data_IF_853529848915
#
_entry.id   IF_853529848915
#
_cell.length_a   1.000
_cell.length_b   1.000
_cell.length_c   1.000
_cell.angle_alpha   90.00
_cell.angle_beta   90.00
_cell.angle_gamma   90.00
#
_symmetry.space_group_name_H-M   'P 1'
#
loop_
_entity.id
_entity.type
_entity.pdbx_description
1 polymer ?
#
# COMPACT_ATOMS: atom_id res chain seq x y z
N UNK A 1 -20.08 17.55 -4.46
CA UNK A 1 -20.29 16.24 -5.76
C UNK A 1 -19.39 15.18 -5.56
N UNK A 2 -17.67 15.33 -5.16
CA UNK A 2 -17.13 13.90 -5.05
C UNK A 2 -17.59 12.90 -4.24
N UNK A 3 -18.62 12.61 -3.16
CA UNK A 3 -18.81 11.54 -2.47
C UNK A 3 -19.46 10.97 -2.76
N UNK A 4 -20.41 11.14 -3.74
CA UNK A 4 -21.27 9.90 -4.78
C UNK A 4 -20.71 8.98 -5.10
N UNK A 5 -19.86 9.43 -5.97
CA UNK A 5 -19.59 8.59 -6.84
C UNK A 5 -18.07 8.00 -6.60
N UNK A 6 -17.76 7.87 -5.36
CA UNK A 6 -16.93 6.72 -4.73
C UNK A 6 -17.78 5.53 -3.92
N UNK A 7 -19.04 5.74 -3.74
CA UNK A 7 -19.77 4.67 -2.54
C UNK A 7 -20.06 3.89 -4.18
N UNK A 8 -20.70 4.33 -4.96
CA UNK A 8 -21.01 3.83 -6.09
C UNK A 8 -19.87 2.51 -6.84
N UNK A 9 -18.63 3.00 -6.13
CA UNK A 9 -17.71 2.02 -7.10
C UNK A 9 -18.40 0.42 -5.98
N UNK A 10 -17.56 -0.45 -6.71
CA UNK A 10 -17.82 -1.99 -6.91
C UNK A 10 -16.70 -2.23 -5.83
N UNK A 11 -17.11 -2.98 -4.57
CA UNK A 11 -15.83 -3.18 -3.16
C UNK A 11 -14.37 -3.93 -3.99
N UNK A 12 -14.78 -5.06 -5.13
CA UNK A 12 -13.36 -5.33 -6.13
C UNK A 12 -12.64 -4.07 -6.56
N UNK A 13 -13.44 -3.17 -7.19
CA UNK A 13 -12.38 -2.34 -7.51
C UNK A 13 -11.68 -1.44 -6.33
N UNK A 14 -12.65 -0.98 -5.40
CA UNK A 14 -11.89 -0.21 -3.77
C UNK A 14 -10.88 -1.15 -3.40
N UNK A 15 -10.78 -2.44 -3.55
CA UNK A 15 -9.67 -3.27 -2.97
C UNK A 15 -8.35 -3.67 -4.04
N UNK A 16 -8.67 -3.38 -5.25
CA UNK A 16 -7.78 -3.29 -6.63
C UNK A 16 -7.00 -2.30 -6.17
N UNK A 17 -8.13 -1.18 -6.52
CA UNK A 17 -7.45 0.42 -6.26
C UNK A 17 -6.51 0.46 -5.25
N UNK A 18 -6.78 0.16 -3.99
CA UNK A 18 -5.58 0.38 -2.85
C UNK A 18 -4.68 -0.86 -3.28
N UNK A 19 -5.06 -1.97 -3.17
CA UNK A 19 -3.21 -2.81 -3.71
C UNK A 19 -2.96 -2.40 -4.65
N UNK A 20 -3.24 -1.64 -5.90
CA UNK A 20 -2.80 -0.87 -6.94
C UNK A 20 -1.53 0.49 -6.43
N UNK A 21 -2.58 1.36 -5.74
CA UNK A 21 -1.94 2.48 -5.35
C UNK A 21 -0.79 1.82 -4.23
N UNK A 22 -1.02 0.80 -3.31
CA UNK A 22 0.16 0.43 -2.91
C UNK A 22 1.41 -0.45 -3.61
N UNK A 23 1.19 -1.01 -4.63
CA UNK A 23 2.14 -1.66 -5.05
C UNK A 23 3.25 -0.59 -5.88
N UNK A 24 2.41 0.48 -6.16
CA UNK A 24 2.63 1.42 -7.33
C UNK A 24 3.96 2.26 -6.43
N UNK A 25 3.30 2.68 -5.11
CA UNK A 25 3.94 3.42 -4.06
C UNK A 25 4.86 2.81 -3.07
N UNK A 26 4.87 1.09 -3.09
CA UNK A 26 6.36 0.20 -3.21
C UNK A 26 7.37 0.49 -4.00
N UNK A 27 6.95 0.32 -5.66
CA UNK A 27 7.94 0.55 -6.17
C UNK A 27 8.41 1.67 -6.59
N UNK A 28 8.08 2.64 -6.11
CA UNK A 28 8.22 3.99 -6.33
C UNK A 28 9.30 4.22 -5.38
N UNK A 29 9.05 3.34 -4.04
CA UNK A 29 9.63 3.86 -3.21
C UNK A 29 10.79 3.27 -3.08
N UNK A 30 11.16 1.88 -3.67
CA UNK A 30 12.57 1.02 -4.10
C UNK A 30 13.49 1.78 -5.08
N UNK A 31 12.35 2.14 -6.70
CA UNK A 31 13.15 3.13 -7.09
C UNK A 31 14.20 4.35 -6.84
N UNK A 32 13.20 5.31 -6.10
CA UNK A 32 13.99 6.01 -5.23
C UNK A 32 15.00 5.89 -4.41
N UNK A 33 14.73 4.50 -3.97
CA UNK A 33 16.00 3.79 -3.17
C UNK A 33 17.29 4.02 -3.67
N UNK A 34 17.42 3.38 -4.71
CA UNK A 34 18.01 2.44 -5.63
C UNK A 34 18.89 4.02 -6.34
N UNK A 35 18.12 5.18 -6.60
CA UNK A 35 18.53 5.96 -7.17
C UNK A 35 19.67 7.22 -6.33
N UNK A 36 19.24 7.28 -4.67
CA UNK A 36 19.80 7.68 -3.93
C UNK A 36 21.17 7.02 -3.39
N UNK A 37 20.92 5.74 -3.47
CA UNK A 37 22.13 4.73 -3.25
C UNK A 37 23.48 4.54 -4.32
N UNK A 38 22.90 5.21 -5.70
CA UNK A 38 23.47 5.36 -7.04
C UNK A 38 24.35 6.83 -6.52
N UNK A 39 23.80 8.22 -6.12
CA UNK A 39 24.70 9.21 -5.93
C UNK A 39 25.18 8.79 -4.77
N UNK A 40 24.85 8.46 -3.73
CA UNK A 40 26.10 8.09 -2.60
C UNK A 40 27.25 7.34 -2.87
N UNK A 41 26.60 6.03 -3.99
CA UNK A 41 28.03 5.40 -4.33
C UNK A 41 28.81 6.42 -5.72
N UNK A 42 28.96 7.35 -6.43
CA UNK A 42 29.18 7.96 -6.86
C UNK A 42 30.31 8.86 -6.47
N UNK A 43 30.02 9.23 -5.65
CA UNK A 43 31.00 10.57 -4.79
C UNK A 43 32.49 9.28 -4.17
N UNK A 44 31.93 8.38 -3.54
CA UNK A 44 32.74 6.91 -2.55
C UNK A 44 33.62 6.68 -4.28
N UNK A 45 32.95 6.41 -5.17
CA UNK A 45 33.59 6.01 -6.94
C UNK A 45 34.79 6.84 -6.88
N UNK A 46 34.44 8.33 -6.81
CA UNK A 46 35.25 9.07 -7.34
C UNK A 46 36.54 9.54 -6.15
N UNK A 47 36.30 9.14 -4.70
CA UNK A 47 37.37 9.69 -4.28
C UNK A 47 38.09 8.00 -4.48
N UNK A 48 38.03 6.90 -4.24
CA UNK A 48 38.92 5.89 -4.69
C UNK A 48 38.89 5.52 -6.17
N UNK A 49 38.75 6.36 -6.94
CA UNK A 49 39.40 5.82 -8.39
C UNK A 49 40.27 6.85 -9.05
N UNK A 50 39.71 8.40 -8.59
CA UNK A 50 40.68 9.61 -9.21
C UNK A 50 41.44 10.02 -8.03
N UNK A 51 41.07 10.74 -6.48
CA UNK A 51 41.35 11.18 -5.96
C UNK A 51 42.85 10.72 -4.85
N UNK A 52 42.32 9.29 -4.58
CA UNK A 52 43.14 8.29 -3.56
C UNK A 52 44.87 8.02 -4.14
N UNK A 53 44.60 7.64 -5.55
CA UNK A 53 45.09 7.27 -6.42
C UNK A 53 46.18 8.56 -7.14
N UNK A 54 45.85 9.62 -6.79
CA UNK A 54 46.34 10.93 -7.29
C UNK A 54 47.17 10.79 -6.23
N UNK A 55 46.48 11.39 -4.41
CA UNK A 55 46.87 11.39 -3.48
C UNK A 55 48.32 10.62 -3.53
N UNK A 56 48.31 8.91 -3.45
CA UNK A 56 49.53 7.93 -3.65
C UNK A 56 50.69 8.34 -4.35
N UNK A 57 50.46 8.89 -5.77
CA UNK A 57 51.67 8.62 -6.44
C UNK A 57 52.52 9.79 -6.54
N UNK A 58 51.53 11.29 -5.77
CA UNK A 58 52.35 12.26 -5.52
C UNK A 58 52.98 12.02 -4.31
N UNK A 59 53.03 11.35 -3.40
CA UNK A 59 53.54 10.86 -1.50
C UNK A 59 54.35 10.35 -2.49
N UNK A 60 53.84 9.25 -3.29
CA UNK A 60 55.29 8.17 -3.88
C UNK A 60 56.24 8.99 -5.03
N UNK A 61 56.17 10.01 -5.77
CA UNK A 61 56.53 10.73 -6.38
C UNK A 61 58.05 11.56 -5.68
N UNK A 62 57.68 12.13 -4.38
CA UNK A 62 57.94 13.00 -3.61
C UNK A 62 58.97 12.07 -2.59
N UNK A 63 58.90 10.29 -2.49
CA UNK A 63 59.56 9.90 -2.05
C UNK A 63 60.49 9.58 -2.44
N UNK A 64 60.85 9.21 -3.90
CA UNK A 64 61.45 8.59 -5.13
C UNK A 64 62.16 9.80 -5.23
N UNK A 65 61.68 10.93 -5.39
CA UNK A 65 63.10 12.80 -5.65
C UNK A 65 63.72 12.00 -4.03
N UNK A 66 63.50 11.87 -3.34
CA UNK A 66 64.18 11.92 -1.62
C UNK A 66 65.05 11.18 -2.09
N UNK A 67 64.78 9.61 -2.39
CA UNK A 67 65.68 8.34 -2.53
C UNK A 67 67.05 8.60 -3.71
N UNK A 68 66.19 9.57 -4.55
CA UNK A 68 67.46 10.21 -5.79
C UNK A 68 68.21 10.70 -5.28
N UNK A 69 68.15 11.93 -4.44
CA UNK A 69 68.71 12.86 -3.85
C UNK A 69 69.84 12.11 -2.92
N UNK A 70 69.37 11.17 -1.85
CA UNK A 70 69.91 10.00 -0.97
C UNK A 70 71.04 9.90 -1.93
N UNK A 71 70.90 9.22 -3.02
CA UNK A 71 71.93 8.56 -4.02
C UNK A 71 72.71 9.82 -4.25
N UNK A 72 72.76 10.58 -4.42
CA UNK A 72 73.60 12.25 -5.24
C UNK A 72 74.31 12.61 -4.12
N UNK A 73 74.10 12.26 -2.80
CA UNK A 73 74.55 12.37 -1.73
C UNK A 73 75.61 11.56 -1.63
N UNK A 74 75.77 10.35 -1.41
CA UNK A 74 76.36 8.84 -1.67
C UNK A 74 77.52 9.00 -2.71
N UNK A 75 76.76 9.74 -3.51
CA UNK A 75 77.98 9.38 -5.27
C UNK A 75 79.31 10.40 -4.82
N UNK A 76 78.88 11.74 -4.02
CA UNK A 76 79.98 12.84 -3.51
C UNK A 76 79.98 12.37 -2.00
N UNK A 77 80.22 11.46 -1.83
CA UNK A 77 81.00 11.04 -0.48
C UNK A 77 81.81 10.01 -0.69
N UNK A 78 81.09 9.02 -1.66
CA UNK A 78 82.21 7.81 -1.55
C UNK A 78 83.37 7.19 -2.29
N UNK A 79 83.95 8.40 -3.09
CA UNK A 79 85.35 8.44 -3.80
C UNK A 79 85.58 7.01 -4.52
N UNK A 80 85.11 6.25 -4.29
CA UNK A 80 85.31 4.63 -5.22
C UNK A 80 84.64 5.05 -6.78
N UNK A 81 85.49 4.79 -7.35
CA UNK A 81 84.53 4.74 -9.05
C UNK A 81 83.54 3.63 -9.13
N UNK A 82 83.82 2.20 -8.37
CA UNK A 82 83.04 1.16 -8.43
C UNK A 82 81.67 1.90 -7.56
N UNK A 83 81.67 1.85 -6.88
CA UNK A 83 80.27 2.64 -6.41
C UNK A 83 80.12 3.84 -6.87
N UNK A 84 80.39 4.87 -7.24
CA UNK A 84 80.36 5.93 -7.94
C UNK A 84 79.31 5.08 -9.34
N UNK A 85 79.44 4.23 -10.15
CA UNK A 85 79.17 3.57 -10.70
C UNK A 85 77.52 2.97 -10.30
N UNK A 86 77.63 1.93 -9.68
CA UNK A 86 76.45 1.06 -9.07
C UNK A 86 75.51 2.68 -8.45
N UNK A 87 75.80 3.67 -7.74
CA UNK A 87 74.87 4.74 -7.33
C UNK A 87 74.49 5.84 -8.61
N UNK A 88 75.02 5.47 -9.64
CA UNK A 88 74.76 5.99 -11.34
C UNK A 88 73.47 5.26 -12.05
N UNK A 89 73.91 3.88 -12.02
CA UNK A 89 72.62 2.67 -12.35
C UNK A 89 71.60 3.07 -11.65
N UNK A 90 71.57 3.21 -10.00
CA UNK A 90 70.30 3.05 -9.25
C UNK A 90 70.12 3.96 -9.40
N UNK A 91 70.46 5.90 -9.43
CA UNK A 91 69.63 7.00 -9.64
C UNK A 91 69.37 6.76 -10.85
N UNK A 92 69.93 6.50 -12.24
CA UNK A 92 69.42 5.69 -13.33
C UNK A 92 67.50 5.22 -13.47
N UNK A 93 67.91 4.20 -12.82
CA UNK A 93 66.62 3.47 -12.59
C UNK A 93 65.37 4.72 -11.42
N UNK A 94 65.96 5.16 -10.62
CA UNK A 94 64.87 6.01 -10.09
C UNK A 94 64.49 6.80 -10.88
N UNK A 95 65.19 7.87 -11.47
CA UNK A 95 64.61 8.77 -12.71
C UNK A 95 63.96 8.05 -13.26
N UNK A 96 63.96 6.61 -14.22
CA UNK A 96 62.76 6.28 -14.73
C UNK A 96 62.02 5.69 -13.97
N UNK A 97 61.78 5.68 -13.13
CA UNK A 97 60.24 5.18 -12.25
C UNK A 97 59.51 6.71 -12.09
N UNK A 98 60.71 7.58 -11.58
CA UNK A 98 59.65 9.36 -11.40
C UNK A 98 58.94 9.51 -12.73
N UNK A 99 59.79 9.56 -13.80
CA UNK A 99 59.02 9.49 -15.32
C UNK A 99 58.19 8.99 -15.45
N UNK A 100 58.09 7.78 -15.12
CA UNK A 100 57.23 6.61 -15.22
C UNK A 100 55.57 7.24 -14.44
N UNK A 101 56.10 7.64 -12.50
CA UNK A 101 55.45 7.94 -11.98
C UNK A 101 54.17 9.29 -12.32
N UNK A 102 55.10 10.04 -12.90
CA UNK A 102 54.50 12.08 -13.76
C UNK A 102 53.78 11.25 -14.83
N UNK A 103 53.66 10.20 -15.80
CA UNK A 103 53.07 10.06 -16.68
C UNK A 103 51.70 9.31 -16.45
N UNK A 104 51.91 8.00 -14.99
CA UNK A 104 50.93 7.47 -14.69
C UNK A 104 49.68 8.24 -14.19
N UNK A 105 50.64 10.04 -13.66
CA UNK A 105 49.44 10.88 -12.72
C UNK A 105 48.63 10.99 -13.88
N UNK A 106 48.56 11.34 -15.28
CA UNK A 106 47.91 11.78 -16.17
C UNK A 106 46.46 10.88 -15.92
N UNK A 107 46.59 9.83 -15.57
CA UNK A 107 44.90 8.91 -15.72
C UNK A 107 44.45 9.52 -14.18
N UNK A 108 44.61 10.39 -13.50
CA UNK A 108 44.39 10.19 -12.27
C UNK A 108 44.09 12.07 -12.17
N UNK A 109 44.24 12.79 -13.09
CA UNK A 109 44.02 14.12 -13.01
C UNK A 109 42.71 14.49 -13.03
N UNK A 110 42.16 15.11 -11.98
CA UNK A 110 40.90 15.76 -11.62
C UNK A 110 40.46 16.87 -12.22
N UNK A 111 41.39 17.82 -12.35
CA UNK A 111 40.91 18.94 -12.84
C UNK A 111 42.12 19.46 -13.52
N UNK A 112 41.50 21.03 -14.43
CA UNK A 112 42.83 22.06 -14.92
C UNK A 112 43.89 22.24 -13.94
N UNK A 113 43.41 22.99 -12.42
CA UNK A 113 44.20 23.07 -11.20
C UNK A 113 45.32 22.05 -11.05
N UNK A 114 44.67 20.62 -10.89
CA UNK A 114 45.58 19.42 -10.53
C UNK A 114 46.72 19.26 -11.72
N UNK A 115 45.97 19.66 -13.30
CA UNK A 115 46.93 19.66 -14.01
C UNK A 115 48.63 20.25 -13.91
N UNK A 116 48.00 21.52 -13.98
CA UNK A 116 48.97 22.91 -13.63
C UNK A 116 49.70 22.48 -12.43
N UNK A 117 49.19 22.26 -11.06
CA UNK A 117 50.18 21.94 -10.11
C UNK A 117 51.09 20.86 -9.92
N UNK A 118 50.85 19.82 -10.99
CA UNK A 118 51.60 18.92 -11.80
C UNK A 118 52.50 18.99 -12.37
N UNK A 119 52.45 19.56 -13.50
CA UNK A 119 52.99 20.29 -14.80
C UNK A 119 54.37 21.18 -14.09
N UNK A 120 53.88 22.12 -12.83
CA UNK A 120 54.79 22.69 -12.55
C UNK A 120 55.50 21.97 -11.36
N UNK A 121 55.18 20.96 -10.51
CA UNK A 121 56.06 20.08 -9.94
C UNK A 121 56.84 19.34 -10.26
N UNK A 122 56.43 18.69 -11.85
CA UNK A 122 57.42 18.06 -12.90
C UNK A 122 58.46 19.08 -13.70
N UNK A 123 57.80 20.30 -13.53
CA UNK A 123 59.02 21.27 -14.15
C UNK A 123 60.26 21.78 -13.35
N UNK A 124 60.21 21.58 -12.01
CA UNK A 124 60.97 21.71 -10.68
C UNK A 124 61.86 21.00 -10.87
N UNK A 125 61.24 19.36 -10.75
CA UNK A 125 61.97 18.53 -10.68
C UNK A 125 63.01 18.69 -11.95
N UNK A 126 62.49 18.60 -13.25
CA UNK A 126 63.85 19.02 -14.04
C UNK A 126 64.48 19.79 -14.32
N UNK A 127 64.32 21.00 -13.53
CA UNK A 127 65.20 21.88 -13.30
C UNK A 127 66.45 21.01 -12.14
N UNK A 128 66.17 20.41 -11.15
CA UNK A 128 66.69 20.10 -10.00
C UNK A 128 67.31 18.67 -11.09
N UNK A 129 67.15 18.06 -11.97
CA UNK A 129 67.95 17.03 -12.36
C UNK A 129 69.20 18.11 -13.77
N UNK A 130 68.91 19.01 -14.11
CA UNK A 130 69.85 19.55 -14.74
C UNK A 130 70.57 20.11 -14.03
N UNK A 131 70.85 20.49 -12.87
CA UNK A 131 71.60 20.79 -11.83
C UNK A 131 72.54 19.54 -11.40
N UNK A 132 71.46 18.79 -10.80
CA UNK A 132 71.76 17.22 -10.91
C UNK A 132 72.92 16.73 -11.65
N UNK A 133 72.75 16.38 -12.91
CA UNK A 133 73.30 16.48 -14.11
C UNK A 133 75.40 16.96 -14.35
N UNK A 134 74.83 18.53 -14.09
CA UNK A 134 76.19 19.06 -13.66
C UNK A 134 77.30 18.45 -12.30
N UNK A 135 76.04 18.25 -11.48
CA UNK A 135 76.96 18.21 -9.91
C UNK A 135 77.93 16.26 -9.94
N UNK A 136 77.11 15.26 -10.87
CA UNK A 136 77.47 13.92 -10.94
C UNK A 136 79.05 14.12 -11.59
N UNK A 137 79.02 15.03 -13.14
CA UNK A 137 79.81 15.33 -13.62
C UNK A 137 81.18 15.56 -12.78
N UNK A 138 81.32 16.71 -11.41
CA UNK A 138 82.14 16.99 -11.12
C UNK A 138 82.47 16.05 -9.80
N UNK A 139 81.60 15.31 -9.14
CA UNK A 139 81.61 14.44 -8.46
C UNK A 139 82.49 13.31 -8.59
N UNK A 140 82.44 13.06 -10.13
CA UNK A 140 83.05 12.13 -10.58
C UNK A 140 84.39 12.25 -10.81
N UNK A 141 84.88 13.46 -10.83
CA UNK A 141 86.05 13.62 -10.78
C UNK A 141 86.95 13.66 -9.35
N UNK A 142 86.25 13.70 -8.34
CA UNK A 142 86.76 13.55 -7.28
C UNK A 142 86.59 14.96 -6.53
N UNK A 143 86.31 15.85 -7.16
CA UNK A 143 86.38 17.31 -6.73
C UNK A 143 85.02 17.42 -5.69
N UNK A 144 85.38 16.60 -4.46
CA UNK A 144 84.10 16.21 -3.82
C UNK A 144 83.76 17.61 -2.66
N UNK A 145 84.39 18.43 -2.24
CA UNK A 145 84.00 19.88 -1.75
C UNK A 145 83.47 20.73 -2.81
N UNK A 146 83.75 20.54 -3.77
CA UNK A 146 82.91 21.35 -4.94
C UNK A 146 81.36 20.93 -5.29
N UNK A 147 81.31 19.67 -5.59
CA UNK A 147 80.19 18.83 -5.56
C UNK A 147 79.36 18.72 -4.02
N UNK A 148 79.94 18.96 -3.11
CA UNK A 148 79.47 18.96 -2.03
C UNK A 148 78.54 20.31 -1.59
N UNK A 149 79.81 21.49 -2.20
CA UNK A 149 79.09 23.01 -2.20
C UNK A 149 77.80 23.39 -3.01
N UNK A 150 77.92 22.58 -4.12
CA UNK A 150 76.99 22.66 -4.81
C UNK A 150 75.39 21.67 -4.53
N UNK A 151 75.84 20.80 -3.41
CA UNK A 151 74.48 19.86 -3.36
C UNK A 151 74.00 20.88 -1.90
N UNK A 152 74.60 21.12 -0.86
CA UNK A 152 74.19 21.86 -0.35
C UNK A 152 73.84 23.24 -0.30
N UNK A 153 73.95 24.14 -1.70
CA UNK A 153 73.62 25.15 -2.23
C UNK A 153 72.33 25.29 -2.86
N UNK A 154 72.58 25.39 -3.99
CA UNK A 154 71.33 26.14 -5.38
C UNK A 154 70.90 24.60 -5.61
N UNK A 155 71.33 23.34 -5.28
CA UNK A 155 70.88 22.14 -5.54
C UNK A 155 69.93 21.80 -4.36
N UNK A 156 70.00 22.32 -3.22
CA UNK A 156 69.11 21.85 -2.32
C UNK A 156 67.59 22.79 -2.39
N UNK A 157 67.71 24.47 -3.09
CA UNK A 157 67.08 24.79 -3.00
C UNK A 157 65.50 24.08 -4.49
N UNK A 158 66.19 24.10 -5.23
CA UNK A 158 65.89 23.33 -6.38
C UNK A 158 65.36 22.06 -6.49
N UNK A 159 65.58 21.05 -5.11
CA UNK A 159 64.82 20.00 -4.89
C UNK A 159 63.64 20.21 -3.56
N UNK A 160 64.16 21.25 -3.10
CA UNK A 160 62.97 21.92 -1.56
C UNK A 160 61.94 22.16 -2.66
N UNK A 161 62.26 23.46 -3.63
CA UNK A 161 60.85 23.57 -4.93
C UNK A 161 60.26 22.39 -5.20
N UNK A 162 60.85 21.42 -6.40
CA UNK A 162 59.88 20.05 -6.47
C UNK A 162 59.45 18.87 -5.46
N UNK A 163 60.08 18.98 -4.19
CA UNK A 163 59.16 18.41 -3.27
C UNK A 163 57.95 19.35 -2.62
N UNK A 164 58.13 20.28 -2.45
CA UNK A 164 57.04 21.37 -1.90
C UNK A 164 56.40 21.39 -3.65
N UNK A 165 56.25 21.13 -4.58
CA UNK A 165 55.37 21.18 -5.57
C UNK A 165 54.87 20.24 -5.63
N UNK A 166 55.39 18.54 -4.97
CA UNK A 166 54.69 17.58 -5.29
C UNK A 166 53.67 17.65 -4.18
N UNK A 167 54.48 18.12 -2.71
CA UNK A 167 53.41 17.74 -1.49
C UNK A 167 52.21 19.04 -1.42
N UNK A 168 52.21 19.93 -2.70
CA UNK A 168 51.18 20.75 -2.84
C UNK A 168 50.01 20.43 -3.71
N UNK A 169 50.36 19.19 -4.78
CA UNK A 169 49.66 18.03 -5.77
C UNK A 169 48.85 17.46 -4.33
N UNK A 170 49.56 16.64 -3.74
CA UNK A 170 49.54 15.92 -2.72
C UNK A 170 48.02 16.48 -1.61
N UNK A 171 47.97 17.72 -1.06
CA UNK A 171 47.69 18.33 -0.40
C UNK A 171 46.51 18.68 -1.37
N UNK A 172 46.25 19.58 -2.55
CA UNK A 172 44.96 19.69 -3.47
C UNK A 172 44.17 18.01 -3.56
N UNK A 173 44.94 17.56 -3.54
CA UNK A 173 43.79 16.13 -4.02
C UNK A 173 43.33 15.47 -2.22
N UNK A 174 44.24 15.82 -1.50
CA UNK A 174 43.45 15.20 -0.43
C UNK A 174 42.09 16.66 -0.25
N UNK A 175 42.02 17.54 -0.17
CA UNK A 175 41.60 18.32 0.13
C UNK A 175 39.88 18.32 -1.11
N UNK A 176 40.66 18.00 -2.25
CA UNK A 176 39.26 17.46 -2.93
C UNK A 176 38.60 16.04 -2.89
N UNK A 177 38.95 15.27 -2.34
CA UNK A 177 38.88 13.87 -1.71
C UNK A 177 37.60 13.94 -0.64
N UNK A 178 38.38 15.30 0.53
CA UNK A 178 37.23 15.53 1.86
C UNK A 178 36.41 16.47 1.27
N UNK A 179 36.52 17.46 0.27
CA UNK A 179 35.54 17.89 -0.15
C UNK A 179 34.25 17.50 -0.91
N UNK A 180 35.13 15.97 -1.59
CA UNK A 180 33.89 15.17 -2.24
C UNK A 180 33.33 14.21 -1.18
N UNK A 181 33.79 14.02 -0.12
CA UNK A 181 32.91 13.19 0.56
C UNK A 181 32.11 13.91 1.56
N UNK A 182 32.33 15.52 1.80
CA UNK A 182 31.50 16.44 2.44
C UNK A 182 30.25 16.85 1.66
N UNK A 183 30.23 16.65 0.12
CA UNK A 183 29.54 16.81 -0.73
C UNK A 183 28.26 15.65 -0.88
N UNK A 184 29.15 14.47 -0.51
CA UNK A 184 28.45 12.70 -0.23
C UNK A 184 27.13 12.93 0.94
N UNK A 185 28.47 13.25 1.92
CA UNK A 185 27.47 13.46 3.16
C UNK A 185 26.46 14.36 3.15
N UNK A 186 26.23 15.68 2.85
CA UNK A 186 25.24 16.49 2.75
C UNK A 186 23.69 16.01 1.78
N UNK A 187 24.83 15.46 0.58
CA UNK A 187 23.77 15.07 -0.25
C UNK A 187 22.54 13.66 0.01
N UNK A 188 23.40 12.39 0.90
CA UNK A 188 22.67 11.85 1.89
C UNK A 188 21.78 12.52 2.62
N UNK A 189 21.87 13.24 3.49
CA UNK A 189 21.23 14.18 4.50
C UNK A 189 20.04 14.94 3.93
N UNK A 190 20.39 15.37 3.06
CA UNK A 190 18.98 16.18 1.88
C UNK A 190 18.03 14.95 1.36
N UNK A 191 18.73 13.88 0.74
CA UNK A 191 17.76 12.81 0.62
C UNK A 191 17.14 11.91 1.05
N UNK A 192 17.60 11.79 2.65
CA UNK A 192 17.36 11.16 3.69
C UNK A 192 16.25 12.08 3.88
N UNK A 193 15.88 13.67 4.34
CA UNK A 193 14.82 13.99 4.15
C UNK A 193 13.87 13.90 3.48
N UNK A 194 14.22 14.22 2.44
CA UNK A 194 12.90 13.87 1.18
C UNK A 194 12.24 12.37 1.40
N UNK A 195 13.29 11.49 1.32
CA UNK A 195 12.94 10.31 1.66
C UNK A 195 11.55 9.64 2.90
N UNK A 196 12.72 10.12 3.76
CA UNK A 196 11.40 10.50 5.57
C UNK A 196 9.93 11.08 4.76
N UNK A 197 9.84 12.27 4.34
CA UNK A 197 8.50 12.85 4.14
C UNK A 197 7.80 12.26 3.05
N UNK A 198 8.29 11.61 1.84
CA UNK A 198 7.64 11.05 0.99
C UNK A 198 7.28 9.52 1.85
N UNK A 199 7.79 8.85 2.18
CA UNK A 199 7.46 7.57 3.25
C UNK A 199 6.11 7.82 3.80
N UNK A 200 6.28 9.10 4.74
CA UNK A 200 5.03 9.89 5.22
C UNK A 200 3.95 9.94 4.42
N UNK A 201 4.10 10.33 3.33
CA UNK A 201 3.34 11.21 2.79
C UNK A 201 2.56 9.70 1.79
N UNK A 202 3.16 8.80 1.53
CA UNK A 202 2.59 7.47 0.71
C UNK A 202 1.73 7.11 1.67
N UNK A 203 2.50 6.57 2.58
CA UNK A 203 1.80 5.98 4.28
C UNK A 203 0.61 6.82 4.41
N UNK A 204 0.50 7.89 4.86
CA UNK A 204 -1.07 8.58 5.16
C UNK A 204 -1.59 8.69 3.81
N UNK A 205 -1.44 8.34 3.11
CA UNK A 205 -2.25 8.03 1.42
C UNK A 205 -3.27 6.80 1.22
N UNK A 206 -2.15 5.75 2.05
CA UNK A 206 -2.89 4.53 2.03
C UNK A 206 -3.58 4.08 3.31
N UNK A 207 -3.22 4.75 4.58
CA UNK A 207 -3.82 4.97 5.51
C UNK A 207 -5.06 4.95 5.49
N UNK A 208 -5.35 6.50 5.05
CA UNK A 208 -6.68 7.56 4.58
C UNK A 208 -7.10 6.93 3.70
N UNK A 209 -7.05 5.93 3.22
CA UNK A 209 -7.58 5.01 1.75
C UNK A 209 -8.18 3.89 2.68
N UNK A 210 -7.13 2.93 3.07
CA UNK A 210 -7.76 2.12 4.09
C UNK A 210 -9.12 2.25 5.14
N UNK A 211 -8.62 3.58 6.12
CA UNK A 211 -9.56 4.10 6.74
C UNK A 211 -11.16 4.22 6.00
N UNK A 212 -11.29 4.90 5.29
CA UNK A 212 -12.02 5.43 4.25
C UNK A 212 -12.90 3.79 3.45
N UNK A 213 -12.05 2.82 3.47
CA UNK A 213 -12.14 1.79 2.80
C UNK A 213 -12.96 0.85 3.98
N UNK A 214 -12.49 0.93 5.31
CA UNK A 214 -13.38 0.19 5.96
C UNK A 214 -14.22 0.80 6.65
N UNK A 215 -14.60 1.98 6.69
CA UNK A 215 -15.63 2.93 6.59
C UNK A 215 -17.05 2.53 5.78
N UNK A 216 -16.51 2.77 4.70
CA UNK A 216 -17.29 2.04 3.54
C UNK A 216 -18.17 0.80 3.38
N UNK A 217 -17.51 -0.30 3.71
CA UNK A 217 -17.87 -1.05 4.00
C UNK A 217 -18.46 -1.66 5.27
N UNK A 218 -17.80 -1.49 6.56
CA UNK A 218 -18.62 -2.38 7.69
C UNK A 218 -19.53 -1.17 8.15
N UNK A 219 -19.78 0.03 8.02
CA UNK A 219 -20.84 0.55 8.46
C UNK A 219 -22.11 0.28 7.88
N UNK A 220 -22.63 0.37 6.54
CA UNK A 220 -23.49 -0.39 5.70
C UNK A 220 -23.91 -2.02 5.94
N UNK A 221 -22.48 -2.88 6.54
CA UNK A 221 -22.64 -4.12 6.32
C UNK A 221 -23.74 -4.34 8.07
N UNK A 222 -22.93 -3.74 8.64
CA UNK A 222 -23.58 -3.48 10.50
C UNK A 222 -24.91 -3.49 10.76
N UNK A 223 -25.26 -2.29 9.34
CA UNK A 223 -26.66 -1.70 9.10
C UNK A 223 -27.54 -3.43 9.00
N UNK A 224 -27.26 -3.49 7.91
CA UNK A 224 -27.53 -4.98 6.89
C UNK A 224 -27.74 -5.97 8.26
N UNK A 225 -27.18 -6.24 9.02
CA UNK A 225 -26.87 -7.58 10.12
C UNK A 225 -27.88 -6.94 11.25
N UNK A 226 -27.88 -6.07 11.19
CA UNK A 226 -28.61 -5.55 12.37
C UNK A 226 -30.40 -5.09 12.04
N UNK A 227 -30.56 -4.99 10.69
CA UNK A 227 -31.44 -4.79 10.11
C UNK A 227 -32.37 -6.27 9.95
N UNK A 228 -31.88 -7.29 9.06
CA UNK A 228 -32.13 -8.48 9.28
C UNK A 228 -31.98 -9.15 10.30
N UNK A 229 -31.54 -9.24 11.19
CA UNK A 229 -32.07 -9.34 13.05
C UNK A 229 -33.05 -9.18 13.36
N UNK A 230 -33.75 -7.72 13.53
CA UNK A 230 -35.03 -6.92 13.55
C UNK A 230 -35.72 -7.97 12.80
N UNK A 231 -35.76 -7.90 11.65
CA UNK A 231 -36.81 -8.90 10.86
C UNK A 231 -36.70 -10.14 11.26
N UNK A 232 -35.84 -11.08 11.59
CA UNK A 232 -36.15 -12.41 11.97
C UNK A 232 -36.61 -12.38 13.94
N UNK A 233 -36.53 -11.58 13.52
CA UNK A 233 -37.68 -11.46 15.43
C UNK A 233 -38.83 -10.63 14.97
N UNK A 234 -39.50 -11.21 13.89
CA UNK A 234 -40.47 -10.38 13.62
C UNK A 234 -41.02 -8.93 13.35
N UNK A 235 -39.94 -7.91 13.28
CA UNK A 235 -40.11 -6.70 13.37
C UNK A 235 -39.90 -6.00 11.95
N UNK A 236 -41.52 -6.12 11.14
CA UNK A 236 -41.41 -5.86 9.68
C UNK A 236 -41.34 -4.60 9.38
N UNK A 237 -41.53 -3.38 10.27
CA UNK A 237 -41.40 -1.98 9.73
C UNK A 237 -40.19 -1.53 9.75
N UNK A 238 -39.23 -2.53 9.68
CA UNK A 238 -37.77 -2.01 9.36
C UNK A 238 -37.29 -1.55 7.77
N UNK A 239 -36.95 -0.82 7.67
CA UNK A 239 -36.01 -0.23 6.36
C UNK A 239 -34.63 0.13 6.45
N UNK A 240 -34.00 -0.10 5.19
CA UNK A 240 -32.28 -0.14 5.47
C UNK A 240 -32.40 1.16 4.82
N UNK A 241 -31.71 2.48 4.70
CA UNK A 241 -31.96 3.00 4.28
C UNK A 241 -30.31 3.34 3.26
N UNK A 242 -29.28 2.57 2.95
CA UNK A 242 -28.33 2.57 2.22
C UNK A 242 -28.76 1.99 1.19
N UNK A 243 -28.38 3.43 0.37
CA UNK A 243 -28.77 3.58 -1.27
C UNK A 243 -26.33 3.34 -1.58
N UNK A 244 -26.37 2.70 -2.61
CA UNK A 244 -25.20 2.74 -3.58
C UNK A 244 -25.86 1.45 -4.70
N UNK A 245 -24.82 1.87 -5.93
CA UNK A 245 -24.77 1.08 -6.96
C UNK A 245 -23.64 -0.27 -6.79
N UNK A 246 -23.21 -0.18 -5.62
CA UNK A 246 -22.14 -1.07 -5.51
C UNK A 246 -23.29 -2.53 -4.93
N UNK A 247 -22.58 -3.26 -4.36
CA UNK A 247 -23.28 -4.72 -4.10
C UNK A 247 -23.85 -4.73 -2.86
N UNK A 248 -23.12 -3.86 -1.99
CA UNK A 248 -23.97 -3.67 -0.74
C UNK A 248 -25.27 -3.24 -0.76
N UNK A 249 -24.95 -2.16 -1.60
CA UNK A 249 -26.99 -1.54 -2.41
C UNK A 249 -27.26 -2.23 -3.19
N UNK A 250 -27.10 -3.27 -4.07
CA UNK A 250 -28.02 -4.36 -4.53
C UNK A 250 -28.12 -4.77 -3.38
N UNK A 251 -27.66 -5.50 -2.42
CA UNK A 251 -27.70 -6.51 -1.57
C UNK A 251 -29.28 -5.65 -0.58
N UNK A 252 -28.78 -4.47 -0.64
CA UNK A 252 -29.84 -3.87 0.89
C UNK A 252 -31.12 -3.48 0.18
N UNK A 253 -31.23 -3.50 -1.44
CA UNK A 253 -32.41 -3.15 -2.09
C UNK A 253 -33.13 -4.52 -2.23
N UNK A 254 -32.46 -5.52 -2.29
CA UNK A 254 -33.06 -7.00 -2.08
C UNK A 254 -33.99 -7.12 -0.73
N UNK A 255 -32.64 -6.95 0.22
CA UNK A 255 -33.62 -7.04 1.91
C UNK A 255 -34.90 -6.19 2.16
N UNK A 256 -34.53 -4.54 1.43
CA UNK A 256 -36.28 -4.53 1.27
C UNK A 256 -37.30 -4.72 0.71
N UNK A 257 -37.06 -5.70 -0.10
CA UNK A 257 -38.05 -5.86 -0.85
C UNK A 257 -38.41 -7.31 -0.39
N UNK A 258 -37.96 -8.15 -0.10
CA UNK A 258 -38.37 -9.23 1.08
C UNK A 258 -39.00 -8.62 2.48
N UNK A 259 -38.71 -7.76 3.02
CA UNK A 259 -39.43 -7.33 4.08
C UNK A 259 -40.80 -6.86 3.66
N UNK A 260 -40.37 -6.10 2.37
CA UNK A 260 -41.97 -5.15 2.34
C UNK A 260 -43.13 -6.70 1.88
N UNK A 261 -41.96 -7.62 0.86
CA UNK A 261 -43.43 -8.96 0.62
C UNK A 261 -43.45 -9.63 2.20
N UNK A 262 -42.72 -9.78 2.59
CA UNK A 262 -43.38 -10.50 4.22
C UNK A 262 -44.13 -9.85 4.74
N UNK A 263 -44.06 -8.67 5.16
CA UNK A 263 -44.99 -7.11 5.16
C UNK A 263 -46.49 -7.70 4.82
N UNK A 264 -46.66 -7.45 3.23
CA UNK A 264 -47.72 -7.51 2.77
C UNK A 264 -48.58 -9.02 2.53
N UNK A 265 -47.89 -9.93 2.60
CA UNK A 265 -48.15 -11.86 3.40
C UNK A 265 -49.04 -11.21 4.81
N UNK A 266 -48.31 -10.76 5.56
CA UNK A 266 -49.04 -10.74 6.83
C UNK A 266 -50.00 -10.21 7.27
N UNK A 267 -49.97 -8.98 6.51
CA UNK A 267 -50.92 -7.94 6.44
C UNK A 267 -52.35 -8.59 6.20
N UNK A 268 -52.34 -8.94 5.17
CA UNK A 268 -53.63 -9.62 3.76
C UNK A 268 -54.19 -10.80 4.50
N UNK A 269 -52.66 -11.72 5.32
CA UNK A 269 -53.23 -12.78 6.27
C UNK A 269 -53.94 -12.33 7.79
N UNK A 270 -53.54 -10.91 8.02
CA UNK A 270 -54.62 -10.55 8.78
C UNK A 270 -55.86 -10.55 8.77
N UNK A 271 -56.00 -9.73 7.52
CA UNK A 271 -56.99 -9.03 6.64
C UNK A 271 -58.29 -10.57 6.39
N UNK A 272 -57.50 -11.95 6.08
CA UNK A 272 -58.25 -12.83 5.57
C UNK A 272 -58.97 -13.18 6.50
N UNK A 273 -58.63 -13.39 8.02
CA UNK A 273 -58.54 -14.14 9.76
C UNK A 273 -59.60 -12.99 10.13
N UNK A 274 -59.30 -11.93 9.68
CA UNK A 274 -60.39 -11.02 10.20
C UNK A 274 -61.64 -11.15 9.43
N UNK A 275 -62.32 -11.35 8.17
CA UNK A 275 -63.00 -11.29 7.65
C UNK A 275 -63.86 -13.16 7.78
N UNK A 276 -62.70 -14.05 8.06
CA UNK A 276 -63.03 -15.23 8.48
C UNK A 276 -63.73 -14.97 9.93
N UNK A 277 -63.27 -14.09 10.68
CA UNK A 277 -63.70 -14.34 11.83
C UNK A 277 -65.27 -13.77 12.16
N UNK A 278 -65.37 -12.67 10.86
CA UNK A 278 -66.45 -12.17 11.10
C UNK A 278 -67.89 -12.73 10.21
N UNK A 279 -67.40 -14.01 9.55
CA UNK A 279 -68.23 -14.71 8.91
C UNK A 279 -68.32 -14.92 7.76
N UNK A 280 -67.27 -13.94 7.14
CA UNK A 280 -67.02 -13.40 5.57
C UNK A 280 -65.99 -14.35 4.96
N UNK A 281 -66.92 -15.75 4.30
CA UNK A 281 -66.15 -16.99 3.46
C UNK A 281 -66.07 -16.39 2.09
N UNK A 282 -66.45 -15.23 1.49
CA UNK A 282 -66.29 -15.15 0.33
C UNK A 282 -65.07 -14.18 -0.58
N UNK A 283 -64.26 -13.85 0.96
CA UNK A 283 -63.24 -12.66 0.69
C UNK A 283 -61.85 -13.28 -0.30
N UNK A 284 -61.29 -12.57 -0.64
CA UNK A 284 -60.30 -12.66 -1.44
C UNK A 284 -59.11 -11.78 -0.93
N UNK A 285 -58.07 -12.62 -1.13
CA UNK A 285 -56.48 -12.31 -1.07
C UNK A 285 -56.49 -10.56 -2.12
N UNK A 286 -55.52 -9.81 -1.23
CA UNK A 286 -56.14 -8.53 -2.19
C UNK A 286 -54.01 -8.21 -2.17
N UNK A 287 -53.61 -9.06 -2.17
CA UNK A 287 -51.90 -9.54 -2.42
C UNK A 287 -51.38 -10.46 -3.29
N UNK A 288 -52.29 -11.39 -3.89
CA UNK A 288 -52.28 -12.72 -4.16
C UNK A 288 -50.74 -12.80 -4.83
N UNK A 289 -50.28 -11.98 -5.96
CA UNK A 289 -48.72 -11.78 -6.31
C UNK A 289 -47.85 -11.66 -5.37
N UNK A 290 -48.17 -11.05 -4.08
CA UNK A 290 -46.89 -11.35 -3.30
C UNK A 290 -47.17 -13.04 -3.08
N UNK A 291 -47.82 -13.63 -2.87
CA UNK A 291 -47.55 -15.48 -2.60
C UNK A 291 -47.10 -16.61 -3.63
N UNK A 292 -45.79 -16.44 -3.98
CA UNK A 292 -45.25 -16.49 -5.17
C UNK A 292 -44.41 -17.62 -4.38
N UNK A 293 -43.95 -19.00 -5.08
CA UNK A 293 -43.14 -19.97 -4.81
C UNK A 293 -43.29 -20.35 -3.71
N UNK A 294 -42.38 -20.41 -2.74
CA UNK A 294 -42.53 -21.22 -0.71
C UNK A 294 -43.60 -20.61 -0.48
N UNK A 295 -44.06 -19.46 -1.14
CA UNK A 295 -45.20 -19.21 0.00
C UNK A 295 -47.01 -18.65 -0.78
N UNK A 296 -46.93 -19.37 -1.89
CA UNK A 296 -48.00 -20.32 -2.40
C UNK A 296 -48.74 -20.68 -1.79
N UNK A 297 -48.57 -22.50 -0.84
CA UNK A 297 -48.94 -23.21 -0.33
C UNK A 297 -50.08 -22.41 1.13
N UNK A 298 -49.47 -21.02 1.35
CA UNK A 298 -50.13 -20.74 2.47
C UNK A 298 -51.23 -20.08 2.36
N UNK A 299 -51.24 -19.03 1.21
CA UNK A 299 -52.75 -18.69 0.50
C UNK A 299 -53.65 -19.71 0.25
N UNK A 300 -52.92 -21.15 -0.28
CA UNK A 300 -53.88 -21.58 -0.32
C UNK A 300 -54.46 -22.74 0.70
N UNK A 301 -54.03 -22.52 1.38
CA UNK A 301 -54.29 -23.71 3.08
C UNK A 301 -55.42 -22.66 4.11
N UNK A 302 -55.23 -21.33 3.25
CA UNK A 302 -56.19 -20.43 3.91
C UNK A 302 -57.85 -20.25 3.11
N UNK A 303 -57.75 -20.33 2.09
CA UNK A 303 -58.59 -20.51 0.63
C UNK A 303 -59.50 -21.94 0.88
N UNK A 304 -59.07 -22.89 1.37
CA UNK A 304 -58.76 -23.82 1.81
C UNK A 304 -59.96 -24.23 3.01
N UNK A 305 -59.29 -23.52 4.38
CA UNK A 305 -60.05 -23.31 5.64
C UNK A 305 -61.38 -22.43 5.21
N UNK A 306 -61.22 -21.24 4.42
CA UNK A 306 -62.39 -20.55 4.60
C UNK A 306 -63.41 -21.28 3.34
N UNK A 307 -62.94 -22.38 2.50
CA UNK A 307 -64.11 -23.27 2.15
C UNK A 307 -64.30 -24.20 2.75
N UNK A 308 -64.26 -24.82 3.28
CA UNK A 308 -64.75 -25.80 4.78
C UNK A 308 -65.32 -24.66 6.02
N UNK A 309 -64.73 -23.99 6.23
CA UNK A 309 -65.72 -23.07 7.31
C UNK A 309 -67.20 -22.33 6.23
N UNK A 310 -67.20 -22.16 4.87
CA UNK A 310 -68.42 -21.92 4.39
C UNK A 310 -69.09 -22.79 4.38
N UNK A 311 -68.73 -24.24 3.82
CA UNK A 311 -69.63 -25.30 3.92
C UNK A 311 -70.26 -25.74 5.31
N UNK A 312 -69.69 -26.02 6.66
CA UNK A 312 -70.44 -25.92 7.56
C UNK A 312 -70.84 -25.29 8.06
N UNK A 313 -70.81 -23.63 7.62
CA UNK A 313 -71.92 -22.73 8.05
C UNK A 313 -73.33 -23.04 7.53
N UNK A 314 -73.19 -22.92 6.45
CA UNK A 314 -74.47 -23.87 5.85
C UNK A 314 -74.79 -25.12 5.78
N UNK A 315 -74.31 -25.88 6.49
CA UNK A 315 -75.08 -27.26 6.87
C UNK A 315 -75.49 -26.95 8.22
N UNK A 316 -75.32 -25.85 8.96
CA UNK A 316 -75.50 -25.36 10.37
C UNK A 316 -76.85 -24.66 10.26
N UNK A 317 -77.34 -23.77 8.93
CA UNK A 317 -78.08 -23.05 9.13
C UNK A 317 -79.36 -24.31 8.06
N UNK A 318 -78.83 -25.01 7.20
CA UNK A 318 -79.60 -25.59 6.44
C UNK A 318 -80.39 -27.09 7.58
N UNK A 319 -79.57 -27.47 8.39
CA UNK A 319 -79.93 -28.30 9.53
C UNK A 319 -80.76 -27.71 10.80
N UNK A 320 -80.59 -26.12 11.27
CA UNK A 320 -81.51 -25.31 12.16
C UNK A 320 -82.60 -25.01 11.43
N UNK A 321 -82.91 -24.74 10.26
CA UNK A 321 -84.21 -24.75 9.48
C UNK A 321 -84.77 -25.82 9.11
N UNK A 322 -84.21 -27.37 9.22
CA UNK A 322 -85.04 -28.64 9.20
C UNK A 322 -85.23 -28.79 10.80
N UNK A 323 -84.94 -28.18 11.90
CA UNK A 323 -84.90 -28.61 13.18
C UNK A 323 -86.14 -28.08 13.01
N UNK A 324 -86.12 -26.60 12.84
CA UNK A 324 -87.17 -25.59 13.42
C UNK A 324 -88.58 -26.01 12.44
N UNK A 325 -88.86 -26.52 11.28
CA UNK A 325 -89.65 -27.35 10.85
C UNK A 325 -90.01 -28.27 10.56
N UNK A 326 -89.31 -29.30 12.13
CA UNK A 326 -89.54 -30.82 12.56
C UNK A 326 -90.32 -30.39 13.93
N UNK A 327 -89.67 -29.07 14.55
CA UNK A 327 -90.82 -28.74 15.88
C UNK A 327 -91.84 -28.20 15.49
N UNK A 328 -92.03 -27.33 14.04
CA UNK A 328 -93.26 -26.87 13.81
C UNK A 328 -94.51 -28.17 13.30
N UNK A 329 -93.34 -29.20 12.83
CA UNK A 329 -94.89 -30.23 12.48
C UNK A 329 -94.82 -31.22 13.99
N UNK A 330 -93.85 -31.08 15.25
CA UNK A 330 -94.40 -31.75 16.08
C UNK A 330 -95.52 -31.06 16.94
N UNK A 331 -94.92 -29.65 16.89
CA UNK A 331 -96.69 -28.84 17.79
C UNK A 331 -97.63 -28.79 17.07
N UNK A 332 -97.25 -28.94 15.62
CA UNK A 332 -98.61 -28.83 14.96
C UNK A 332 -99.52 -30.23 15.19
N UNK A 333 -98.87 -31.42 15.48
CA UNK A 333 -99.26 -33.13 15.73
C UNK A 333 -99.79 -32.75 17.35
N UNK A 334 -99.33 -32.31 17.88
CA UNK A 334 -99.22 -32.20 19.34
C UNK A 334 -100.90 -31.40 19.53
N UNK A 335 -101.14 -30.22 18.62
CA UNK A 335 -102.22 -29.51 18.59
C UNK A 335 -103.75 -30.44 17.92
N UNK A 336 -102.97 -30.81 16.84
CA UNK A 336 -104.11 -32.01 16.13
C UNK A 336 -104.76 -33.13 17.70
N UNK A 337 -103.36 -33.42 18.01
CA UNK A 337 -104.02 -34.32 19.41
C UNK A 337 -104.97 -34.09 20.01
N UNK A 338 -104.29 -32.78 20.42
CA UNK A 338 -105.88 -32.03 21.69
C UNK A 338 -106.99 -31.76 21.13
N UNK A 339 -107.40 -31.80 19.52
CA UNK A 339 -108.23 -31.16 18.90
C UNK A 339 -109.15 -32.80 19.24
N UNK A 340 -108.31 -33.81 18.97
CA UNK A 340 -108.93 -34.84 18.70
C UNK A 340 -109.28 -35.36 20.40
N UNK A 341 -108.72 -35.50 20.94
CA UNK A 341 -109.39 -35.95 22.88
C UNK A 341 -110.37 -34.51 23.17
N UNK A 342 -110.40 -33.37 22.09
CA UNK A 342 -111.39 -32.58 23.00
C UNK A 342 -113.07 -32.72 22.16
N UNK A 343 -112.54 -33.80 20.94
CA UNK A 343 -113.64 -34.03 19.61
C UNK A 343 -114.26 -35.52 20.49
N UNK A 344 -113.43 -35.84 20.94
CA UNK A 344 -113.78 -37.40 22.07
C UNK A 344 -114.24 -37.38 23.15
N UNK A 345 -114.19 -36.28 23.65
CA UNK A 345 -115.00 -35.58 24.86
C UNK A 345 -116.58 -35.33 25.04
N UNK A 346 -116.43 -34.96 23.79
CA UNK A 346 -117.63 -34.05 22.94
C UNK A 346 -118.65 -35.44 22.49
N UNK A 347 -117.56 -36.04 22.04
CA UNK A 347 -119.01 -37.29 21.24
C UNK A 347 -119.70 -38.36 22.79
N UNK A 348 -118.51 -38.35 23.72
CA UNK A 348 -118.78 -39.02 25.12
C UNK A 348 -120.23 -38.51 25.88
N UNK A 349 -120.24 -37.08 25.91
CA UNK A 349 -121.21 -36.25 26.25
C UNK A 349 -122.56 -36.15 25.49
N UNK A 350 -122.70 -36.32 24.20
CA UNK A 350 -123.64 -36.40 22.55
C UNK A 350 -124.03 -37.79 22.90
N UNK A 351 -123.57 -38.64 23.42
CA UNK A 351 -124.24 -40.17 23.27
C UNK A 351 -125.22 -40.36 24.56
N UNK A 352 -125.04 -39.80 25.44
CA UNK A 352 -125.67 -39.93 26.81
C UNK A 352 -127.37 -39.04 26.66
N UNK A 353 -127.64 -38.50 26.12
CA UNK A 353 -128.68 -37.62 26.12
C UNK A 353 -129.86 -37.91 25.22
N UNK A 354 -130.03 -38.87 24.43
CA UNK A 354 -130.65 -39.66 23.82
C UNK A 354 -131.18 -41.13 24.08
N UNK A 355 -131.55 -41.56 25.59
CA UNK A 355 -132.57 -41.96 26.01
C UNK A 355 -132.55 -41.36 27.59
N UNK A 356 -134.25 -40.66 27.40
CA UNK A 356 -134.78 -40.14 28.38
C UNK A 356 -136.60 -39.97 27.72
#
# INVERSE_FOLDING_TARGET
MKVKFIRDIKIKTKLLLLGGISILGLIFMGTESVITARQINEASTEISQSWVPAIIIAEELNTRTSDYRIKEYNHVITGDSRDMDRLESEMTQIREDITRGFTDYELYITNESDRKLMEEAEGEWNKYLEYSDRLLVISRQNHTQEAFDMIIGDSRQLFDDASDGLLKVADFNRKGAEAASIQGDNLYDQLAKVKIITICLIGGIISLLVIYIIIAIDKPVKALVEGTRRVANGDLEVYLPYRSKDEIGILTNSVNQLIKRLKNIIDDEKYLFREIGSENFEVKSTCEHAYRGDFAPILYSITSLMSRLDAAKKRKESGTEDLTAENEKEELAKRAVCREITKHGRRKMDATDKKG
#
